data_IF_102234693886
#
_entry.id   IF_102234693886
#
_cell.length_a   1.000
_cell.length_b   1.000
_cell.length_c   1.000
_cell.angle_alpha   90.00
_cell.angle_beta   90.00
_cell.angle_gamma   90.00
#
_symmetry.space_group_name_H-M   'P 1'
#
loop_
_entity.id
_entity.type
_entity.pdbx_description
1 polymer ?
#
# COMPACT_ATOMS: atom_id res chain seq x y z
N UNK A 1 32.69 -21.38 -43.77
CA UNK A 1 33.73 -21.84 -43.03
C UNK A 1 33.74 -21.12 -41.76
N UNK A 2 32.47 -21.30 -40.69
CA UNK A 2 33.17 -22.21 -39.10
C UNK A 2 33.84 -21.26 -38.59
N UNK A 3 33.44 -21.47 -36.85
CA UNK A 3 32.97 -22.09 -36.45
C UNK A 3 32.79 -20.56 -35.11
N UNK A 4 31.47 -21.39 -34.47
CA UNK A 4 30.50 -21.73 -33.75
C UNK A 4 30.52 -21.32 -32.22
N UNK A 5 29.83 -21.47 -31.41
CA UNK A 5 30.01 -21.45 -30.18
C UNK A 5 29.89 -19.68 -29.32
N UNK A 6 28.98 -19.79 -27.57
CA UNK A 6 28.29 -20.71 -27.14
C UNK A 6 26.70 -19.81 -26.86
N UNK A 7 26.04 -20.27 -27.12
CA UNK A 7 24.72 -19.85 -26.61
C UNK A 7 24.44 -20.83 -25.12
N UNK A 8 24.53 -20.29 -24.02
CA UNK A 8 24.15 -20.95 -22.79
C UNK A 8 22.34 -21.20 -22.56
N UNK A 9 21.97 -21.82 -22.90
CA UNK A 9 20.20 -22.08 -22.79
C UNK A 9 20.09 -22.57 -21.32
N UNK A 10 20.00 -21.80 -20.61
CA UNK A 10 19.25 -21.92 -19.31
C UNK A 10 17.83 -23.01 -18.97
N UNK A 11 17.75 -23.68 -19.20
CA UNK A 11 17.47 -25.11 -18.63
C UNK A 11 16.39 -25.20 -17.56
N UNK A 12 15.34 -24.47 -17.15
CA UNK A 12 14.75 -24.90 -15.48
C UNK A 12 13.71 -26.52 -15.83
N UNK A 13 14.20 -27.32 -16.16
CA UNK A 13 12.98 -28.64 -15.60
C UNK A 13 11.99 -28.40 -14.66
N UNK A 14 10.78 -28.44 -15.02
CA UNK A 14 9.94 -28.93 -14.12
C UNK A 14 9.97 -30.06 -13.77
N UNK A 15 10.13 -30.05 -12.15
CA UNK A 15 10.28 -30.85 -11.05
C UNK A 15 8.45 -30.92 -10.33
N UNK A 16 7.48 -31.90 -11.32
CA UNK A 16 6.42 -32.23 -10.52
C UNK A 16 6.73 -33.51 -9.32
N UNK A 17 6.57 -33.10 -7.85
CA UNK A 17 7.53 -33.90 -6.71
C UNK A 17 5.81 -33.66 -6.58
N UNK A 18 4.79 -34.46 -7.24
CA UNK A 18 3.66 -35.56 -6.38
C UNK A 18 3.56 -36.08 -5.00
N UNK A 19 3.32 -34.94 -3.74
CA UNK A 19 3.53 -35.51 -2.25
C UNK A 19 2.04 -36.30 -2.38
N UNK A 20 2.05 -38.01 -2.30
CA UNK A 20 1.44 -38.47 -2.34
C UNK A 20 1.40 -38.80 -0.82
N UNK A 21 -0.50 -39.01 -0.56
CA UNK A 21 -1.06 -38.18 1.08
C UNK A 21 -0.42 -40.18 1.28
N UNK A 22 0.35 -39.82 2.57
CA UNK A 22 0.54 -40.91 3.05
C UNK A 22 -0.08 -40.24 4.48
N UNK A 23 -0.95 -40.69 4.80
CA UNK A 23 -1.95 -40.57 6.07
C UNK A 23 -1.25 -41.82 7.29
N UNK A 24 -0.38 -41.27 7.74
CA UNK A 24 -0.47 -41.89 9.14
C UNK A 24 -1.33 -41.39 10.28
N UNK A 25 -1.97 -42.38 10.52
CA UNK A 25 -3.14 -42.03 11.67
C UNK A 25 -2.44 -42.26 13.46
N UNK A 26 -2.24 -40.86 13.42
CA UNK A 26 -1.93 -40.16 14.68
C UNK A 26 -3.11 -39.83 15.81
N UNK A 27 -3.60 -40.73 16.90
CA UNK A 27 -4.37 -39.75 17.93
C UNK A 27 -5.10 -39.02 17.43
N UNK A 28 -6.28 -39.41 18.03
CA UNK A 28 -7.91 -38.73 18.29
C UNK A 28 -7.32 -38.14 19.51
N UNK A 29 -7.04 -36.64 19.39
CA UNK A 29 -7.11 -36.01 20.70
C UNK A 29 -8.59 -34.97 20.24
N UNK A 30 -9.00 -34.64 21.09
CA UNK A 30 -10.07 -34.08 21.01
C UNK A 30 -10.20 -33.12 19.14
N UNK A 31 -11.53 -33.12 18.65
CA UNK A 31 -11.57 -32.34 17.41
C UNK A 31 -11.21 -31.18 17.45
N UNK A 32 -10.13 -30.50 17.66
CA UNK A 32 -10.00 -28.99 17.43
C UNK A 32 -11.66 -28.27 16.59
N UNK A 33 -12.30 -27.40 17.19
CA UNK A 33 -13.56 -27.19 16.73
C UNK A 33 -12.95 -27.05 14.91
N UNK A 34 -13.37 -27.65 14.21
CA UNK A 34 -13.91 -27.42 12.69
C UNK A 34 -14.20 -26.06 12.65
N UNK A 35 -13.74 -24.97 12.18
CA UNK A 35 -14.02 -23.82 11.97
C UNK A 35 -15.31 -23.44 11.17
N UNK A 36 -16.38 -22.79 11.42
CA UNK A 36 -17.72 -22.90 10.64
C UNK A 36 -17.82 -22.25 9.77
N UNK A 37 -16.58 -21.64 8.84
CA UNK A 37 -16.15 -21.00 8.00
C UNK A 37 -15.75 -21.43 6.88
N UNK A 38 -14.99 -22.53 7.57
CA UNK A 38 -14.08 -23.58 6.57
C UNK A 38 -14.89 -23.73 5.25
N UNK A 39 -15.79 -24.32 4.64
CA UNK A 39 -16.65 -24.57 3.97
C UNK A 39 -16.73 -23.20 2.73
N UNK A 40 -17.11 -22.11 3.67
CA UNK A 40 -17.36 -20.67 3.09
C UNK A 40 -15.74 -20.19 2.33
N UNK A 41 -14.82 -20.79 2.91
CA UNK A 41 -13.70 -20.01 2.32
C UNK A 41 -13.05 -21.41 1.02
N UNK A 42 -13.32 -22.55 0.93
CA UNK A 42 -12.86 -23.48 0.03
C UNK A 42 -13.94 -23.29 -1.28
N UNK A 43 -15.21 -22.85 -1.01
CA UNK A 43 -16.21 -22.14 -1.90
C UNK A 43 -15.52 -21.13 -2.42
N UNK A 44 -15.09 -19.87 -1.96
CA UNK A 44 -14.56 -19.01 -2.62
C UNK A 44 -13.16 -19.51 -3.14
N UNK A 45 -12.47 -20.27 -2.80
CA UNK A 45 -11.30 -21.16 -4.01
C UNK A 45 -11.92 -21.66 -4.96
N UNK A 46 -13.25 -22.31 -4.84
CA UNK A 46 -13.88 -23.12 -6.26
C UNK A 46 -14.25 -21.77 -6.92
N UNK A 47 -14.84 -20.80 -6.73
CA UNK A 47 -15.30 -19.38 -7.76
C UNK A 47 -13.59 -19.24 -7.77
N UNK A 48 -12.53 -18.75 -7.43
CA UNK A 48 -11.16 -18.58 -8.04
C UNK A 48 -10.88 -19.33 -9.39
N UNK A 49 -10.77 -20.79 -8.97
CA UNK A 49 -10.68 -21.60 -9.90
C UNK A 49 -11.10 -21.72 -11.35
N UNK A 50 -12.27 -20.62 -10.95
CA UNK A 50 -13.28 -20.64 -12.92
C UNK A 50 -13.01 -19.17 -12.92
N UNK A 51 -12.23 -18.53 -12.32
CA UNK A 51 -11.83 -16.82 -12.83
C UNK A 51 -12.83 -16.21 -11.90
N UNK A 52 -13.35 -16.56 -10.96
CA UNK A 52 -14.63 -15.60 -10.86
C UNK A 52 -14.27 -14.84 -9.04
N UNK A 53 -13.28 -13.85 -9.56
CA UNK A 53 -12.62 -13.29 -8.32
C UNK A 53 -13.75 -12.40 -7.42
N UNK A 54 -14.69 -11.79 -8.66
CA UNK A 54 -15.49 -11.14 -8.00
C UNK A 54 -16.66 -11.56 -6.82
N UNK A 55 -17.72 -12.96 -7.39
CA UNK A 55 -18.28 -13.58 -6.94
C UNK A 55 -17.76 -14.11 -5.53
N UNK A 56 -16.66 -14.39 -5.80
CA UNK A 56 -15.57 -15.09 -4.47
C UNK A 56 -15.43 -14.16 -3.00
N UNK A 57 -15.48 -12.74 -3.87
CA UNK A 57 -15.14 -11.89 -1.96
C UNK A 57 -16.49 -11.45 -1.78
N UNK A 58 -17.37 -11.27 -2.98
CA UNK A 58 -18.85 -10.87 -2.81
C UNK A 58 -19.54 -11.97 -1.48
N UNK A 59 -19.09 -13.52 -1.98
CA UNK A 59 -19.35 -14.55 -0.96
C UNK A 59 -18.72 -14.63 0.31
N UNK A 60 -17.57 -14.12 0.25
CA UNK A 60 -16.98 -13.91 1.72
C UNK A 60 -17.56 -12.51 2.54
N UNK A 61 -17.30 -11.87 2.08
CA UNK A 61 -17.72 -10.50 2.73
C UNK A 61 -19.31 -10.85 3.05
N UNK A 62 -20.42 -11.08 2.38
CA UNK A 62 -21.47 -11.75 2.64
C UNK A 62 -21.44 -12.73 3.83
N UNK A 63 -20.46 -13.79 3.99
CA UNK A 63 -20.20 -14.25 5.30
C UNK A 63 -19.60 -13.90 5.93
N UNK A 64 -18.76 -12.97 6.34
CA UNK A 64 -18.73 -11.89 7.18
C UNK A 64 -19.87 -11.05 8.05
N UNK A 65 -20.53 -10.52 7.27
CA UNK A 65 -21.57 -9.84 7.68
C UNK A 65 -22.80 -10.92 8.83
N UNK A 66 -22.71 -12.21 8.62
CA UNK A 66 -23.05 -13.24 9.96
C UNK A 66 -23.27 -13.14 10.89
N UNK A 67 -24.28 -12.98 11.68
CA UNK A 67 -24.35 -12.67 13.73
C UNK A 67 -23.66 -13.94 13.74
N UNK A 68 -22.78 -13.55 15.19
CA UNK A 68 -22.05 -14.94 16.23
C UNK A 68 -20.75 -15.79 15.63
N UNK A 69 -20.32 -15.06 14.64
CA UNK A 69 -19.07 -15.49 14.18
C UNK A 69 -17.80 -14.72 15.36
N UNK A 70 -16.88 -15.99 15.77
CA UNK A 70 -16.11 -16.18 16.62
C UNK A 70 -15.18 -14.66 15.88
N UNK A 71 -14.33 -14.80 16.98
CA UNK A 71 -13.22 -13.32 16.35
C UNK A 71 -12.00 -14.42 15.69
N UNK A 72 -11.88 -15.53 16.08
CA UNK A 72 -10.97 -16.57 14.88
C UNK A 72 -11.63 -17.06 13.82
N UNK A 73 -12.98 -16.67 13.22
CA UNK A 73 -13.86 -16.96 12.31
C UNK A 73 -13.58 -15.69 11.77
N UNK A 74 -13.51 -14.71 12.43
CA UNK A 74 -13.46 -12.92 11.40
C UNK A 74 -12.07 -12.88 11.39
N UNK A 75 -11.12 -13.33 12.04
CA UNK A 75 -9.59 -13.03 11.59
C UNK A 75 -9.63 -14.13 10.50
N UNK A 76 -10.22 -15.33 9.97
CA UNK A 76 -9.55 -16.42 8.86
C UNK A 76 -10.30 -16.00 8.08
N UNK A 77 -11.69 -15.35 7.85
CA UNK A 77 -12.13 -14.76 6.64
C UNK A 77 -11.23 -13.54 6.35
N UNK A 78 -10.75 -12.87 7.06
CA UNK A 78 -10.18 -11.81 6.84
C UNK A 78 -8.95 -11.87 5.80
N UNK A 79 -8.13 -13.04 6.49
CA UNK A 79 -6.98 -13.47 5.76
C UNK A 79 -7.37 -14.48 4.42
N UNK A 80 -8.34 -14.71 4.25
CA UNK A 80 -9.12 -15.42 2.81
C UNK A 80 -9.59 -14.24 2.10
N UNK A 81 -9.81 -13.34 2.36
CA UNK A 81 -10.07 -11.66 1.06
C UNK A 81 -9.01 -11.54 1.28
N UNK A 82 -8.15 -10.90 1.83
CA UNK A 82 -6.43 -10.60 1.76
C UNK A 82 -5.91 -11.55 0.92
N UNK A 83 -6.15 -12.44 1.13
CA UNK A 83 -5.52 -13.61 -0.13
C UNK A 83 -6.00 -13.41 -1.75
N UNK A 84 -7.34 -13.51 -1.50
CA UNK A 84 -8.27 -13.61 -2.92
C UNK A 84 -8.01 -12.08 -3.44
N UNK A 85 -8.00 -11.25 -3.08
CA UNK A 85 -8.23 -10.42 -3.48
C UNK A 85 -6.80 -9.62 -3.88
N UNK A 86 -5.54 -10.11 -3.64
CA UNK A 86 -4.17 -10.15 -4.26
C UNK A 86 -3.85 -11.16 -5.34
N UNK A 87 -4.62 -12.08 -5.15
CA UNK A 87 -3.52 -12.93 -5.84
C UNK A 87 -4.08 -12.85 -7.45
N UNK A 88 -2.93 -12.65 -8.54
CA UNK A 88 -3.35 -13.07 -9.48
C UNK A 88 -3.89 -14.63 -10.40
N UNK A 89 -4.50 -14.51 -11.21
CA UNK A 89 -5.30 -15.46 -12.09
C UNK A 89 -5.00 -15.65 -13.35
N UNK A 90 -4.12 -14.29 -13.85
CA UNK A 90 -3.56 -14.86 -15.07
C UNK A 90 -2.38 -14.39 -15.27
N UNK A 91 -1.14 -15.56 -15.80
CA UNK A 91 -0.05 -14.79 -15.90
C UNK A 91 0.45 -13.29 -16.85
N UNK A 92 -0.69 -13.14 -17.39
CA UNK A 92 -0.70 -11.74 -18.61
C UNK A 92 -1.18 -10.77 -17.39
N UNK A 93 -1.78 -10.48 -16.27
CA UNK A 93 -1.68 -9.17 -15.09
C UNK A 93 -0.83 -9.21 -14.78
N UNK A 94 -0.20 -10.86 -13.94
CA UNK A 94 1.14 -10.67 -13.36
C UNK A 94 2.35 -9.99 -13.63
N UNK A 95 2.53 -10.17 -15.30
CA UNK A 95 3.64 -9.90 -16.01
C UNK A 95 3.76 -8.47 -16.24
N UNK A 96 2.28 -7.70 -16.42
CA UNK A 96 1.92 -6.45 -16.72
C UNK A 96 2.42 -5.53 -15.06
N UNK A 97 1.74 -6.21 -14.02
CA UNK A 97 2.00 -5.40 -12.87
C UNK A 97 2.90 -5.34 -12.47
N UNK A 98 3.86 -6.42 -12.43
CA UNK A 98 5.47 -6.32 -11.96
C UNK A 98 6.39 -5.55 -13.16
N UNK A 99 6.25 -5.20 -14.49
CA UNK A 99 6.51 -4.66 -15.10
C UNK A 99 5.87 -2.98 -14.85
N UNK A 100 4.67 -2.57 -14.59
CA UNK A 100 4.46 -1.50 -13.99
C UNK A 100 5.21 -1.25 -12.82
N UNK A 101 5.63 -2.19 -11.56
CA UNK A 101 6.23 -1.63 -10.68
C UNK A 101 7.57 -1.33 -11.06
N UNK A 102 8.19 -1.92 -11.60
CA UNK A 102 9.77 -1.81 -12.58
C UNK A 102 9.64 -0.71 -12.73
N UNK A 103 8.94 0.13 -13.85
CA UNK A 103 8.84 1.57 -14.59
C UNK A 103 8.40 2.43 -13.54
N UNK A 104 8.05 2.10 -12.59
CA UNK A 104 7.09 3.29 -11.66
C UNK A 104 7.86 4.41 -11.26
N UNK A 105 8.88 3.84 -10.85
CA UNK A 105 10.65 4.90 -10.18
C UNK A 105 10.78 6.22 -11.48
N UNK A 106 11.28 5.10 -12.58
CA UNK A 106 12.07 5.65 -13.60
C UNK A 106 11.69 5.82 -14.94
N UNK A 107 10.12 5.21 -15.13
CA UNK A 107 9.53 5.47 -16.18
C UNK A 107 7.98 5.81 -16.95
N UNK A 108 7.53 6.91 -16.12
CA UNK A 108 6.52 7.21 -15.68
C UNK A 108 5.43 6.41 -16.48
N UNK A 109 4.93 7.26 -17.79
CA UNK A 109 4.57 6.82 -18.85
C UNK A 109 4.49 5.79 -18.95
N UNK A 110 5.26 4.79 -19.20
CA UNK A 110 5.46 3.19 -19.33
C UNK A 110 4.54 2.37 -18.66
N UNK A 111 5.17 2.23 -17.08
CA UNK A 111 4.55 1.95 -15.51
C UNK A 111 2.73 2.40 -15.91
N UNK A 112 2.44 3.63 -16.56
CA UNK A 112 0.84 3.37 -16.67
C UNK A 112 0.17 2.58 -17.48
N UNK A 113 1.29 2.60 -18.55
CA UNK A 113 0.64 1.55 -19.63
C UNK A 113 0.41 0.03 -19.37
N UNK A 114 1.67 -0.30 -18.39
CA UNK A 114 1.49 -1.65 -17.76
C UNK A 114 0.41 -1.61 -16.74
N UNK A 115 -0.09 -0.67 -15.84
CA UNK A 115 -0.82 -0.61 -14.72
C UNK A 115 -2.49 -0.99 -16.06
N UNK A 116 -2.64 -0.27 -16.69
CA UNK A 116 -3.97 -0.72 -17.06
C UNK A 116 -4.11 -1.82 -17.99
N UNK A 117 -2.68 -2.26 -18.48
CA UNK A 117 -2.77 -3.74 -19.37
C UNK A 117 -3.25 -5.14 -18.28
N UNK A 118 -2.44 -4.29 -16.93
CA UNK A 118 -2.80 -5.34 -15.86
C UNK A 118 -4.55 -5.03 -15.42
N UNK A 119 -4.85 -4.14 -15.32
CA UNK A 119 -6.03 -3.76 -15.10
C UNK A 119 -7.17 -4.38 -16.04
N UNK A 120 -6.78 -3.88 -17.16
CA UNK A 120 -7.85 -4.67 -18.31
C UNK A 120 -7.56 -6.47 -18.64
N UNK A 121 -6.84 -6.96 -17.73
CA UNK A 121 -7.02 -8.03 -17.62
C UNK A 121 -7.34 -9.21 -16.60
N UNK A 122 -7.37 -8.20 -15.62
CA UNK A 122 -8.21 -8.34 -13.92
C UNK A 122 -8.76 -7.32 -13.37
N UNK A 123 -9.68 -6.60 -13.79
CA UNK A 123 -9.74 -5.34 -12.91
C UNK A 123 -10.43 -5.39 -11.30
N UNK A 124 -10.73 -6.73 -11.08
CA UNK A 124 -11.07 -6.93 -9.65
C UNK A 124 -9.82 -7.35 -8.97
N UNK A 125 -8.26 -7.11 -9.16
CA UNK A 125 -7.21 -7.26 -8.26
C UNK A 125 -6.60 -6.13 -7.51
N UNK A 126 -6.96 -6.53 -6.61
CA UNK A 126 -6.41 -5.30 -5.56
C UNK A 126 -5.13 -4.70 -5.42
N UNK A 127 -3.98 -5.58 -6.15
CA UNK A 127 -2.53 -4.98 -6.15
C UNK A 127 -2.71 -3.84 -7.22
N UNK A 128 -3.09 -4.39 -8.15
CA UNK A 128 -3.30 -3.58 -9.14
C UNK A 128 -3.68 -2.60 -9.06
N UNK A 129 -5.17 -2.32 -8.15
CA UNK A 129 -5.91 -0.94 -7.91
C UNK A 129 -5.07 -0.16 -7.14
N UNK A 130 -4.42 -1.18 -5.94
CA UNK A 130 -3.37 0.13 -4.89
C UNK A 130 -1.92 0.81 -6.00
N UNK A 131 -1.69 -0.19 -6.72
CA UNK A 131 -0.45 0.21 -7.85
C UNK A 131 -1.15 1.73 -8.36
N UNK A 132 -2.56 1.77 -9.29
CA UNK A 132 -2.91 2.83 -9.85
C UNK A 132 -3.42 3.99 -9.00
N UNK A 133 -3.49 3.66 -7.47
CA UNK A 133 -3.97 4.62 -6.70
C UNK A 133 -2.77 5.54 -5.96
N UNK A 134 -1.43 4.60 -6.19
CA UNK A 134 -0.33 5.28 -5.70
C UNK A 134 0.12 6.16 -7.09
N UNK A 135 0.10 5.55 -7.77
CA UNK A 135 0.32 6.40 -9.61
C UNK A 135 0.00 7.35 -9.61
N UNK A 136 -1.50 7.40 -9.44
CA UNK A 136 -2.58 8.86 -9.51
C UNK A 136 -1.99 9.92 -8.20
N UNK A 137 -1.59 9.48 -7.54
CA UNK A 137 -1.45 10.04 -5.99
C UNK A 137 -0.16 10.93 -6.04
N UNK A 138 1.31 9.84 -7.00
CA UNK A 138 2.80 10.57 -6.78
C UNK A 138 2.47 11.48 -8.12
N UNK A 139 1.35 12.18 -8.83
CA UNK A 139 0.80 12.97 -10.25
C UNK A 139 -0.15 13.85 -9.48
N UNK A 140 0.26 13.83 -8.25
CA UNK A 140 -1.10 14.68 -7.68
C UNK A 140 -2.71 14.78 -8.63
N UNK A 141 -2.90 13.54 -9.17
CA UNK A 141 -4.40 13.38 -9.70
C UNK A 141 -4.86 12.40 -8.96
N UNK A 142 -5.58 13.67 -8.06
CA UNK A 142 -6.33 12.61 -7.18
C UNK A 142 -7.76 12.09 -7.20
N UNK A 143 -8.53 12.65 -8.33
CA UNK A 143 -9.64 12.74 -9.05
C UNK A 143 -9.77 11.01 -9.32
N UNK A 144 -8.74 10.69 -10.65
CA UNK A 144 -8.63 9.08 -10.62
C UNK A 144 -8.17 8.40 -9.66
N UNK A 145 -7.35 8.76 -8.50
CA UNK A 145 -7.45 8.06 -7.56
C UNK A 145 -8.39 7.92 -6.99
N UNK A 146 -9.40 8.53 -6.62
CA UNK A 146 -10.03 8.95 -5.50
C UNK A 146 -11.35 7.80 -6.28
N UNK A 147 -11.75 7.65 -7.67
CA UNK A 147 -12.70 6.86 -8.06
C UNK A 147 -12.27 5.37 -7.85
N UNK A 148 -10.80 5.30 -8.24
CA UNK A 148 -10.41 3.68 -8.06
C UNK A 148 -10.40 3.41 -6.31
N UNK A 149 -10.25 3.95 -5.51
CA UNK A 149 -10.32 3.71 -4.29
C UNK A 149 -11.75 3.34 -4.06
N UNK A 150 -12.52 3.92 -3.86
CA UNK A 150 -13.90 4.22 -4.13
C UNK A 150 -14.61 3.08 -4.71
N UNK A 151 -14.39 2.27 -5.87
CA UNK A 151 -15.16 1.42 -6.47
C UNK A 151 -14.14 -0.03 -5.93
N UNK A 152 -13.05 0.20 -5.15
CA UNK A 152 -12.25 -1.15 -4.89
C UNK A 152 -13.09 -1.43 -3.43
N UNK A 153 -13.16 -0.59 -2.61
CA UNK A 153 -13.45 -0.44 -1.44
C UNK A 153 -15.47 -0.73 -0.83
N UNK A 154 -15.86 -0.85 -2.63
CA UNK A 154 -17.27 -1.67 -2.25
C UNK A 154 -16.84 -2.96 -2.59
N UNK A 155 -15.85 -3.38 -3.23
CA UNK A 155 -15.58 -5.14 -3.58
C UNK A 155 -14.89 -5.17 -1.80
N UNK A 156 -14.26 -4.85 -1.23
CA UNK A 156 -13.16 -4.81 0.31
C UNK A 156 -13.07 -3.63 1.20
N UNK A 157 -14.78 -3.56 1.70
CA UNK A 157 -15.09 -2.14 2.11
C UNK A 157 -14.18 -2.31 3.92
N UNK A 158 -13.19 -3.43 4.01
CA UNK A 158 -12.33 -3.20 5.47
C UNK A 158 -10.85 -3.52 5.33
N UNK A 159 -10.82 -2.84 3.82
CA UNK A 159 -9.01 -2.84 3.64
C UNK A 159 -8.31 -2.27 4.25
N UNK A 160 -7.74 -2.34 5.15
CA UNK A 160 -6.71 -1.56 6.06
C UNK A 160 -5.82 -0.33 4.59
N UNK A 161 -5.20 -1.21 3.02
CA UNK A 161 -4.45 -0.34 2.70
C UNK A 161 -5.39 0.46 1.36
N UNK A 162 -6.85 0.03 1.43
CA UNK A 162 -7.96 1.19 0.91
C UNK A 162 -8.53 2.38 1.66
N UNK A 163 -8.42 1.73 3.47
CA UNK A 163 -8.52 2.88 4.48
C UNK A 163 -7.21 4.11 4.51
N UNK A 164 -6.23 3.22 4.29
CA UNK A 164 -5.26 4.28 4.07
C UNK A 164 -5.00 5.29 2.87
N UNK A 165 -5.04 4.87 1.70
CA UNK A 165 -5.23 5.49 0.70
C UNK A 165 -6.42 6.25 0.56
N UNK A 166 -7.37 6.01 0.76
CA UNK A 166 -8.53 6.80 0.63
C UNK A 166 -8.05 8.29 1.67
N UNK A 167 -7.38 8.26 2.65
CA UNK A 167 -6.74 8.99 3.61
C UNK A 167 -6.09 9.79 2.79
N UNK A 168 -4.84 9.07 2.19
CA UNK A 168 -3.91 10.07 1.16
C UNK A 168 -4.56 11.19 -0.32
N UNK A 169 -6.02 10.25 -0.28
CA UNK A 169 -6.50 10.42 -1.53
C UNK A 169 -7.38 12.16 -1.00
N UNK A 170 -8.04 11.97 -0.01
CA UNK A 170 -8.42 13.03 0.64
C UNK A 170 -7.42 13.70 1.45
N UNK A 171 -5.79 13.73 1.34
CA UNK A 171 -4.67 14.72 1.96
C UNK A 171 -4.53 15.50 0.37
N UNK A 172 -4.37 14.53 -0.71
CA UNK A 172 -3.93 14.86 -2.08
C UNK A 172 -5.31 16.39 -2.34
N UNK A 173 -6.43 15.99 -1.98
CA UNK A 173 -7.75 16.69 -2.86
C UNK A 173 -7.79 18.31 -1.78
N UNK A 174 -6.92 17.78 -0.51
CA UNK A 174 -7.08 19.41 0.23
C UNK A 174 -8.38 19.00 1.09
N UNK A 175 -8.99 17.97 0.92
CA UNK A 175 -10.04 17.83 1.24
C UNK A 175 -10.18 17.45 3.09
N UNK A 176 -10.81 17.80 3.84
CA UNK A 176 -10.85 17.23 5.58
C UNK A 176 -11.39 16.36 5.37
N UNK A 177 -10.47 14.60 5.53
CA UNK A 177 -10.98 13.69 5.77
C UNK A 177 -11.30 13.16 7.11
N UNK A 178 -12.64 12.71 7.58
CA UNK A 178 -13.16 12.17 9.15
C UNK A 178 -11.30 11.32 9.19
N UNK A 179 -11.54 11.56 10.72
CA UNK A 179 -9.92 11.53 11.28
C UNK A 179 -10.38 9.66 10.74
N UNK A 180 -8.74 9.03 10.43
CA UNK A 180 -8.56 7.63 10.68
C UNK A 180 -9.31 7.15 11.73
N UNK A 181 -10.49 6.05 11.92
CA UNK A 181 -10.21 5.15 12.36
C UNK A 181 -9.27 3.89 12.47
N UNK A 182 -8.61 4.00 13.07
CA UNK A 182 -6.93 3.26 12.74
C UNK A 182 -8.19 1.99 13.41
N UNK A 183 -8.59 1.10 12.67
CA UNK A 183 -9.45 -0.18 12.39
C UNK A 183 -8.11 -0.93 13.15
N UNK A 184 -8.33 -1.70 14.18
CA UNK A 184 -6.72 -2.44 14.53
C UNK A 184 -6.20 -3.45 13.84
N UNK A 185 -6.61 -3.28 12.13
CA UNK A 185 -5.95 -3.98 11.31
C UNK A 185 -4.40 -3.69 11.31
N UNK A 186 -3.55 -4.42 11.91
CA UNK A 186 -2.53 -4.45 11.75
C UNK A 186 -1.53 -3.72 10.41
N UNK A 187 -0.63 -2.96 10.43
CA UNK A 187 -0.25 -2.28 9.44
C UNK A 187 0.25 -3.23 8.31
N UNK A 188 -0.28 -3.47 7.02
CA UNK A 188 0.26 -4.40 5.87
C UNK A 188 1.82 -4.12 5.90
N UNK A 189 2.82 -5.53 5.77
CA UNK A 189 3.89 -5.23 5.93
C UNK A 189 4.86 -4.28 4.77
N UNK A 190 3.80 -3.86 3.78
CA UNK A 190 4.40 -2.55 3.03
C UNK A 190 4.19 -1.66 3.37
N UNK A 191 3.07 -1.12 4.14
CA UNK A 191 2.57 0.17 4.83
C UNK A 191 2.73 -0.09 5.86
N UNK A 192 4.25 0.88 6.58
CA UNK A 192 5.31 1.05 7.48
C UNK A 192 4.54 1.78 8.62
N UNK A 193 4.63 1.34 10.05
CA UNK A 193 4.09 2.77 11.06
C UNK A 193 4.59 4.24 10.98
N UNK A 194 5.64 4.32 10.16
CA UNK A 194 6.14 5.99 10.22
C UNK A 194 5.35 6.55 9.18
N UNK A 195 4.36 5.84 8.20
CA UNK A 195 3.98 6.02 7.15
C UNK A 195 1.82 6.54 7.65
N UNK A 196 1.61 5.31 8.60
CA UNK A 196 0.91 5.86 9.27
C UNK A 196 0.79 7.23 10.02
N UNK A 197 2.15 7.31 10.65
CA UNK A 197 2.26 8.87 11.71
C UNK A 197 2.34 10.30 10.86
N UNK A 198 2.78 9.90 9.63
CA UNK A 198 3.06 10.74 8.69
C UNK A 198 1.49 11.23 8.12
N UNK A 199 0.99 9.88 7.79
CA UNK A 199 -0.78 10.22 7.03
C UNK A 199 -1.24 10.76 8.46
N UNK A 200 -1.12 10.45 9.43
CA UNK A 200 -2.08 10.77 10.61
C UNK A 200 -1.52 12.71 11.01
N UNK A 201 -0.41 12.96 10.44
CA UNK A 201 0.03 14.35 10.66
C UNK A 201 -0.45 15.41 9.12
N UNK A 202 -0.76 14.64 8.66
CA UNK A 202 -1.11 15.04 7.49
C UNK A 202 -2.70 15.39 7.40
N UNK A 203 -3.48 14.59 8.05
CA UNK A 203 -5.37 14.83 8.53
C UNK A 203 -5.10 16.18 9.22
N UNK A 204 -4.68 15.47 10.36
CA UNK A 204 -4.06 16.90 11.56
C UNK A 204 -4.12 18.03 11.22
N UNK A 205 -3.39 17.84 10.24
CA UNK A 205 -3.11 19.61 9.32
C UNK A 205 -4.02 20.18 9.03
N UNK A 206 -4.71 19.15 7.88
CA UNK A 206 -5.76 19.59 7.55
C UNK A 206 -6.81 20.14 8.30
N UNK A 207 -7.28 19.52 9.33
CA UNK A 207 -8.02 19.53 9.93
C UNK A 207 -7.53 20.92 11.14
N UNK A 208 -6.68 21.73 11.05
CA UNK A 208 -6.00 22.58 11.63
C UNK A 208 -5.85 22.03 12.70
N UNK A 209 -5.70 21.19 13.37
CA UNK A 209 -4.92 21.01 14.57
C UNK A 209 -3.21 20.79 14.38
N UNK A 210 -2.99 21.71 14.62
CA UNK A 210 -1.32 21.97 14.52
C UNK A 210 -0.72 21.19 15.35
N UNK A 211 -0.78 21.49 16.54
CA UNK A 211 -0.27 20.67 17.53
C UNK A 211 -0.44 19.57 17.77
N UNK A 212 -1.04 18.65 17.08
CA UNK A 212 -1.64 17.29 17.04
C UNK A 212 -0.69 16.79 15.61
N UNK A 213 -0.87 17.16 14.80
CA UNK A 213 0.00 17.38 13.14
C UNK A 213 1.74 17.45 13.64
N UNK A 214 1.85 18.35 14.72
CA UNK A 214 3.49 18.46 14.94
C UNK A 214 3.88 16.98 16.26
N UNK A 215 3.27 16.42 16.70
CA UNK A 215 3.21 15.39 17.72
C UNK A 215 3.27 13.67 16.88
N UNK A 216 2.29 13.98 15.69
CA UNK A 216 2.39 12.91 15.02
C UNK A 216 3.63 13.10 13.60
N UNK A 217 4.16 14.27 13.30
CA UNK A 217 5.40 14.21 12.70
C UNK A 217 6.73 13.76 13.54
N UNK A 218 6.76 14.50 15.02
CA UNK A 218 8.05 13.86 15.54
C UNK A 218 7.95 12.67 15.71
N UNK A 219 6.69 11.62 15.56
CA UNK A 219 6.46 10.56 16.34
C UNK A 219 7.26 9.67 14.82
N UNK A 220 6.27 10.15 13.89
CA UNK A 220 7.31 9.56 12.44
C UNK A 220 8.84 9.70 12.60
N UNK A 221 9.18 10.69 13.03
CA UNK A 221 10.87 11.28 12.86
C UNK A 221 11.58 10.42 14.12
N UNK A 222 11.09 10.26 14.85
CA UNK A 222 11.43 9.44 15.88
C UNK A 222 11.25 7.29 15.71
N UNK A 223 10.35 7.09 14.65
CA UNK A 223 10.08 6.04 14.22
C UNK A 223 10.99 5.70 13.81
N UNK A 224 11.71 6.52 12.48
CA UNK A 224 12.40 6.19 11.59
C UNK A 224 13.32 7.78 10.89
N UNK A 225 14.32 8.20 11.71
CA UNK A 225 15.32 9.10 11.49
C UNK A 225 15.86 9.65 10.06
N UNK A 226 15.66 8.51 9.14
CA UNK A 226 15.43 8.44 7.70
C UNK A 226 14.47 8.70 6.87
N UNK A 227 13.61 8.83 7.55
CA UNK A 227 12.03 8.90 6.60
C UNK A 227 12.02 10.55 6.17
N UNK A 228 12.55 10.92 5.15
CA UNK A 228 11.89 12.68 4.34
C UNK A 228 11.09 13.35 5.29
N UNK A 229 9.76 12.99 4.69
CA UNK A 229 8.70 13.18 4.76
C UNK A 229 8.11 13.63 6.78
N UNK A 230 8.59 13.06 7.37
CA UNK A 230 8.35 13.22 9.07
C UNK A 230 8.77 14.33 9.33
N UNK A 231 10.40 14.94 8.21
CA UNK A 231 10.35 16.44 8.76
C UNK A 231 9.91 17.53 7.90
N UNK A 232 9.25 17.50 6.41
CA UNK A 232 8.64 17.87 5.95
C UNK A 232 7.36 18.44 6.59
N UNK A 233 6.56 17.61 7.03
CA UNK A 233 5.38 17.76 7.65
C UNK A 233 5.70 18.36 8.88
N UNK A 234 6.92 18.02 9.99
CA UNK A 234 7.05 18.81 11.46
C UNK A 234 7.14 19.96 10.50
N UNK A 235 7.84 20.80 9.63
CA UNK A 235 8.52 21.79 8.91
C UNK A 235 7.11 22.52 8.86
N UNK A 236 6.39 21.76 8.16
CA UNK A 236 4.90 22.55 8.11
C UNK A 236 4.17 23.09 8.86
N UNK A 237 3.74 21.79 10.27
CA UNK A 237 3.09 22.14 11.29
C UNK A 237 3.89 23.39 12.17
N UNK A 238 5.06 23.42 12.27
CA UNK A 238 5.98 24.53 13.23
C UNK A 238 5.41 25.75 12.03
N UNK A 239 5.71 25.93 11.07
CA UNK A 239 5.51 27.19 10.13
C UNK A 239 3.81 27.91 10.91
N UNK A 240 2.82 26.64 10.54
CA UNK A 240 1.50 27.07 11.20
C UNK A 240 1.55 27.31 12.69
N UNK A 241 2.27 27.00 13.34
CA UNK A 241 2.28 27.07 14.84
C UNK A 241 3.03 28.48 15.15
N UNK A 242 3.96 28.90 14.50
CA UNK A 242 4.58 30.26 14.25
C UNK A 242 5.84 29.80 15.24
N UNK A 243 6.32 28.44 15.27
CA UNK A 243 7.80 27.56 15.97
C UNK A 243 8.61 27.88 15.27
N UNK A 244 9.79 28.10 15.36
CA UNK A 244 10.96 27.62 14.96
C UNK A 244 11.07 26.54 13.89
N UNK A 245 11.14 26.73 12.81
CA UNK A 245 10.98 25.40 11.81
C UNK A 245 12.56 25.13 10.55
N UNK A 246 13.27 26.15 10.93
CA UNK A 246 14.19 25.89 10.33
C UNK A 246 15.29 24.88 10.03
N UNK A 247 15.70 24.25 11.27
CA UNK A 247 16.20 23.02 11.63
C UNK A 247 15.43 21.53 10.63
N UNK A 248 14.37 21.29 10.82
CA UNK A 248 13.64 20.52 10.56
C UNK A 248 13.25 20.51 9.01
N UNK A 249 13.37 21.83 8.16
CA UNK A 249 13.35 22.25 6.52
C UNK A 249 15.15 21.54 6.19
N UNK A 250 15.99 21.82 6.59
CA UNK A 250 17.01 21.86 6.47
C UNK A 250 17.60 19.98 6.38
N UNK A 251 16.76 19.25 7.75
CA UNK A 251 16.91 18.03 7.40
C UNK A 251 16.35 17.23 6.45
N UNK A 252 14.65 17.96 6.16
CA UNK A 252 14.12 17.48 5.12
C UNK A 252 15.14 17.34 3.70
N UNK A 253 15.45 18.55 3.75
CA UNK A 253 16.44 18.80 2.38
C UNK A 253 17.77 17.72 2.29
N UNK A 254 18.40 17.59 3.36
CA UNK A 254 19.29 17.40 3.47
C UNK A 254 18.95 15.28 3.11
N UNK A 255 18.06 14.99 3.53
CA UNK A 255 18.05 13.80 3.45
C UNK A 255 17.09 13.11 2.16
N UNK A 256 16.74 14.49 1.45
CA UNK A 256 15.87 14.28 -0.01
C UNK A 256 17.03 14.28 -1.17
N UNK A 257 17.96 15.12 -0.90
CA UNK A 257 19.46 14.57 -1.82
C UNK A 257 19.86 13.65 -1.86
N UNK A 258 19.57 12.58 -1.15
CA UNK A 258 20.48 11.47 -0.66
C UNK A 258 19.27 10.47 -1.32
N UNK A 259 18.03 10.49 -1.82
CA UNK A 259 17.36 9.77 -2.14
C UNK A 259 17.44 8.66 -3.68
N UNK A 260 17.38 7.73 -3.29
CA UNK A 260 18.19 6.38 -4.05
C UNK A 260 16.43 6.13 -4.62
N UNK A 261 16.38 5.17 -5.94
CA UNK A 261 15.15 4.01 -6.05
C UNK A 261 14.98 3.20 -4.68
N UNK A 262 16.21 2.70 -4.02
CA UNK A 262 16.02 1.65 -3.09
C UNK A 262 15.52 2.39 -1.85
N UNK A 263 15.56 3.86 -1.65
CA UNK A 263 15.01 4.57 -0.79
C UNK A 263 13.53 4.94 -0.87
N UNK A 264 13.34 5.52 -2.46
CA UNK A 264 11.86 5.16 -2.81
C UNK A 264 11.06 4.05 -2.54
N UNK A 265 12.02 2.79 -3.17
CA UNK A 265 10.95 1.77 -2.83
C UNK A 265 10.77 1.15 -1.17
N UNK A 266 11.81 1.72 -0.42
CA UNK A 266 11.38 1.50 0.94
C UNK A 266 10.35 2.32 1.48
N UNK A 267 9.43 3.31 0.77
CA UNK A 267 8.37 3.84 1.23
C UNK A 267 7.63 4.24 0.34
N UNK A 268 7.40 3.12 -0.36
CA UNK A 268 6.44 3.10 -1.75
C UNK A 268 4.53 3.49 -1.43
N UNK A 269 4.45 3.82 0.10
CA UNK A 269 3.34 4.16 0.39
C UNK A 269 3.35 5.71 0.08
N UNK A 270 4.44 6.30 0.38
CA UNK A 270 4.63 7.26 0.16
C UNK A 270 4.79 8.04 -0.77
N UNK A 271 3.84 8.09 -1.95
CA UNK A 271 4.15 8.43 -3.44
C UNK A 271 4.33 9.79 -3.72
N UNK A 272 4.06 10.93 -2.77
CA UNK A 272 4.74 12.11 -2.64
C UNK A 272 6.20 12.37 -2.21
N UNK A 273 7.10 11.09 -1.68
CA UNK A 273 8.18 11.29 -1.22
C UNK A 273 9.30 12.35 -2.21
N UNK A 274 9.63 13.52 -0.89
CA UNK A 274 10.54 14.24 -1.73
C UNK A 274 10.42 15.35 -2.60
N UNK A 275 8.81 15.03 -2.93
CA UNK A 275 8.14 16.43 -4.33
C UNK A 275 8.05 17.63 -3.78
N UNK A 276 8.49 17.96 -2.58
CA UNK A 276 8.41 19.40 -2.34
C UNK A 276 9.54 20.12 -1.73
N UNK A 277 10.92 19.48 -2.28
CA UNK A 277 12.20 20.20 -2.05
C UNK A 277 12.22 21.60 -2.60
N UNK A 278 11.55 22.34 -3.75
CA UNK A 278 11.60 23.42 -4.31
C UNK A 278 10.86 24.62 -3.21
N UNK A 279 9.67 24.60 -2.65
CA UNK A 279 9.06 25.17 -1.63
C UNK A 279 10.45 24.96 -0.16
N UNK A 280 10.70 24.02 0.11
CA UNK A 280 11.51 24.16 1.18
C UNK A 280 13.02 24.94 1.12
N UNK A 281 13.40 24.63 0.02
CA UNK A 281 14.21 25.33 -0.40
C UNK A 281 14.49 26.91 -0.27
N UNK A 282 13.14 27.31 -0.87
CA UNK A 282 13.04 28.36 -0.66
C UNK A 282 12.89 29.64 0.37
N UNK A 283 12.07 28.47 1.52
CA UNK A 283 12.11 28.86 2.78
C UNK A 283 13.34 29.23 3.68
N UNK A 284 14.24 28.06 3.46
CA UNK A 284 15.67 27.83 4.07
C UNK A 284 16.40 28.99 3.53
N UNK A 285 16.32 29.40 2.10
CA UNK A 285 17.28 30.42 2.04
C UNK A 285 17.05 32.14 2.21
N UNK A 286 15.69 31.99 2.62
CA UNK A 286 15.16 33.48 3.10
C UNK A 286 15.34 33.55 4.77
N UNK A 287 15.36 32.71 5.14
CA UNK A 287 15.96 32.23 6.53
C UNK A 287 17.14 32.33 7.41
N UNK A 288 17.76 31.64 6.07
CA UNK A 288 19.50 31.95 6.43
C UNK A 288 19.93 33.39 5.72
N UNK A 289 19.61 34.07 5.25
CA UNK A 289 20.11 35.74 5.10
C UNK A 289 19.55 36.21 6.26
N UNK A 290 18.33 35.90 6.81
CA UNK A 290 18.08 36.98 8.58
C UNK A 290 18.69 36.59 9.73
N UNK A 291 19.64 35.41 9.77
CA UNK A 291 20.48 35.21 10.65
C UNK A 291 21.57 35.19 10.70
N UNK A 292 22.30 36.02 9.08
CA UNK A 292 23.63 36.69 9.20
C UNK A 292 23.34 37.99 8.59
#
# INVERSE_FOLDING_TARGET
>A
MTDRLLIRLFKWTAAFVAVFFLFTASAVGPKKNSSTIQPAIEQAYLLMEKGQRQEALEFLNATKSKPNLSESDKSQLALAVDKISRMFLTEKAQKSFERAESFYFEQKSEAKVFYEEARAAEPSNVLIALGLIRFYLQQEQCGPAAEIVSQTKKQLPLSFDLEFYSAEVNHCSGEPSEPLLIVPAKPTGHIKAVEINALLSQQAFLSGQFELALSEADKAAQKDSAYPEAYYLGWQARQALLKPALDPAKRYLLLCQSVTTGLRRKYTATPLLCSRKVKVAEYVKEHEKQTN
#
